data_IF_817084936083
#
_entry.id   IF_817084936083
#
_cell.length_a   1.000
_cell.length_b   1.000
_cell.length_c   1.000
_cell.angle_alpha   90.00
_cell.angle_beta   90.00
_cell.angle_gamma   90.00
#
_symmetry.space_group_name_H-M   'P 1'
#
loop_
_entity.id
_entity.type
_entity.pdbx_description
1 polymer ?
#
# COMPACT_ATOMS: atom_id res chain seq x y z
N UNK A 1 3.96 26.38 -11.08
CA UNK A 1 3.79 24.83 -11.21
C UNK A 1 3.17 24.29 -11.96
N UNK A 2 3.34 24.09 -13.35
CA UNK A 2 2.65 23.41 -14.15
C UNK A 2 2.54 21.69 -13.93
N UNK A 3 1.15 21.38 -13.56
CA UNK A 3 1.27 19.65 -13.76
C UNK A 3 1.07 19.44 -15.12
N UNK A 4 2.59 18.43 -15.31
CA UNK A 4 2.98 17.81 -16.43
C UNK A 4 1.54 16.58 -16.58
N UNK A 5 0.76 16.87 -17.20
CA UNK A 5 -0.06 16.16 -17.97
C UNK A 5 0.79 14.71 -18.48
N UNK A 6 0.47 13.52 -18.27
CA UNK A 6 1.02 12.25 -18.52
C UNK A 6 1.34 13.16 -20.09
N UNK A 7 2.01 12.73 -20.91
CA UNK A 7 1.97 13.02 -22.63
C UNK A 7 1.19 11.75 -23.01
N UNK A 8 -0.07 11.44 -23.33
CA UNK A 8 -0.38 10.55 -24.23
C UNK A 8 0.31 10.04 -25.48
N UNK A 9 1.20 8.95 -25.76
CA UNK A 9 1.31 8.70 -27.10
C UNK A 9 0.66 9.07 -27.68
N UNK A 10 0.54 10.21 -28.30
CA UNK A 10 -0.51 10.33 -29.16
C UNK A 10 -0.20 9.70 -30.93
N UNK A 11 1.17 9.43 -30.77
CA UNK A 11 1.55 8.39 -32.18
C UNK A 11 0.94 6.74 -32.13
N UNK A 12 0.83 6.28 -31.18
CA UNK A 12 0.76 5.24 -30.40
C UNK A 12 -1.14 5.14 -31.23
N UNK A 13 -1.73 6.21 -30.13
CA UNK A 13 -3.32 6.05 -30.38
C UNK A 13 -3.42 6.48 -32.22
N UNK A 14 -3.11 7.52 -32.54
CA UNK A 14 -3.14 7.40 -34.37
C UNK A 14 -2.58 6.28 -34.64
N UNK A 15 -1.88 5.83 -34.58
CA UNK A 15 -1.68 4.15 -35.51
C UNK A 15 -3.07 3.20 -35.14
N UNK A 16 -3.72 3.32 -34.12
CA UNK A 16 -4.42 2.50 -33.61
C UNK A 16 -5.80 3.24 -33.94
N UNK A 17 -5.76 4.23 -34.14
CA UNK A 17 -7.24 5.20 -35.15
C UNK A 17 -7.38 4.81 -36.57
N UNK A 18 -6.07 5.25 -36.95
CA UNK A 18 -6.01 3.96 -38.53
C UNK A 18 -5.98 3.10 -39.16
N UNK A 19 -5.51 2.30 -38.57
CA UNK A 19 -6.06 1.02 -38.32
C UNK A 19 -8.13 0.20 -38.04
N UNK A 20 -8.35 1.30 -37.36
CA UNK A 20 -9.77 1.01 -36.92
C UNK A 20 -10.80 1.81 -37.93
N UNK A 21 -10.84 2.73 -38.19
CA UNK A 21 -11.07 3.88 -39.25
C UNK A 21 -11.04 2.84 -40.60
N UNK A 22 -12.66 2.99 -41.23
CA UNK A 22 -12.86 2.38 -42.03
C UNK A 22 -13.16 3.20 -43.53
N UNK A 23 -13.16 2.65 -44.58
CA UNK A 23 -12.61 3.56 -46.12
C UNK A 23 -13.77 4.59 -46.10
N UNK A 24 -12.85 5.41 -46.22
CA UNK A 24 -13.88 7.39 -46.75
C UNK A 24 -14.61 7.13 -47.86
N UNK A 25 -14.33 6.62 -48.70
CA UNK A 25 -15.32 6.44 -49.62
C UNK A 25 -16.71 5.25 -49.99
N UNK A 26 -17.01 4.73 -48.70
CA UNK A 26 -18.09 3.90 -48.27
C UNK A 26 -18.73 5.07 -47.11
N UNK A 27 -18.21 6.47 -46.84
CA UNK A 27 -18.98 7.47 -46.07
C UNK A 27 -19.60 8.46 -47.03
N UNK A 28 -19.39 8.52 -48.27
CA UNK A 28 -19.84 9.70 -49.28
C UNK A 28 -20.67 9.15 -50.14
N UNK A 29 -21.67 9.58 -50.80
CA UNK A 29 -22.40 9.21 -52.19
C UNK A 29 -20.77 9.81 -52.86
N UNK A 30 -20.57 8.71 -54.28
CA UNK A 30 -19.94 8.77 -55.17
C UNK A 30 -20.68 9.84 -56.45
N UNK A 31 -20.77 10.47 -56.77
CA UNK A 31 -21.02 10.60 -58.61
C UNK A 31 -20.30 10.97 -59.43
N UNK A 32 -18.98 10.79 -58.93
CA UNK A 32 -17.88 10.85 -60.55
C UNK A 32 -16.66 9.73 -59.95
N UNK A 33 -16.04 9.11 -60.78
CA UNK A 33 -15.08 8.35 -61.04
C UNK A 33 -13.98 8.99 -61.91
N UNK A 34 -12.95 8.89 -61.33
CA UNK A 34 -11.85 9.33 -62.51
C UNK A 34 -10.87 8.02 -62.46
N UNK A 35 -9.98 8.05 -63.79
CA UNK A 35 -8.87 7.68 -64.08
C UNK A 35 -7.69 7.75 -62.47
N UNK A 36 -7.10 6.42 -62.49
CA UNK A 36 -6.56 6.75 -60.83
C UNK A 36 -7.38 5.97 -59.52
N UNK A 37 -8.15 5.76 -59.71
CA UNK A 37 -9.08 5.76 -58.72
C UNK A 37 -9.36 6.77 -57.81
N UNK A 38 -9.61 8.03 -58.10
CA UNK A 38 -10.12 9.20 -57.88
C UNK A 38 -11.44 9.45 -57.53
N UNK A 39 -12.04 9.80 -56.64
CA UNK A 39 -13.53 9.32 -56.67
C UNK A 39 -14.07 10.91 -56.38
N UNK A 40 -15.30 11.54 -56.90
CA UNK A 40 -16.23 13.13 -56.44
C UNK A 40 -17.57 12.78 -55.77
N UNK A 41 -17.78 13.84 -55.17
CA UNK A 41 -19.00 13.91 -54.62
C UNK A 41 -19.57 15.30 -53.91
N UNK A 42 -20.35 15.14 -53.25
CA UNK A 42 -21.09 15.77 -52.42
C UNK A 42 -20.07 16.06 -51.00
N UNK A 43 -19.74 17.42 -50.71
CA UNK A 43 -18.95 17.31 -49.43
C UNK A 43 -19.67 16.99 -48.34
N UNK A 44 -19.38 15.96 -47.52
CA UNK A 44 -20.41 15.56 -45.94
C UNK A 44 -20.59 17.18 -45.34
N UNK A 45 -19.65 17.96 -45.03
CA UNK A 45 -20.29 19.57 -44.08
C UNK A 45 -21.03 20.10 -45.18
N UNK A 46 -20.24 20.63 -46.37
CA UNK A 46 -20.81 21.78 -47.01
C UNK A 46 -21.30 21.34 -48.35
N UNK A 47 -21.90 20.06 -48.45
CA UNK A 47 -22.34 19.72 -49.80
C UNK A 47 -22.22 20.20 -51.18
N UNK A 48 -22.77 20.20 -51.56
CA UNK A 48 -22.70 20.44 -53.27
C UNK A 48 -23.04 19.29 -54.19
N UNK A 49 -22.42 19.10 -55.34
CA UNK A 49 -22.06 17.93 -55.80
C UNK A 49 -20.79 17.22 -56.35
N UNK A 50 -19.94 17.80 -56.79
CA UNK A 50 -18.50 17.16 -57.39
C UNK A 50 -17.65 18.25 -56.62
N UNK A 51 -17.79 18.78 -55.67
CA UNK A 51 -16.67 19.62 -54.73
C UNK A 51 -16.11 19.19 -53.94
N UNK A 52 -16.09 17.58 -53.52
CA UNK A 52 -15.14 17.01 -52.92
C UNK A 52 -14.43 15.55 -53.22
N UNK A 53 -13.68 15.62 -53.04
CA UNK A 53 -12.58 14.94 -53.89
C UNK A 53 -11.72 14.06 -52.88
N UNK A 54 -11.92 12.58 -52.93
CA UNK A 54 -10.79 11.05 -52.19
C UNK A 54 -10.38 10.99 -53.50
N UNK A 55 -8.90 11.08 -52.72
CA UNK A 55 -7.72 10.24 -53.63
C UNK A 55 -7.62 8.76 -53.19
N UNK A 56 -6.82 8.03 -54.25
CA UNK A 56 -6.30 6.46 -53.70
C UNK A 56 -5.88 6.04 -52.67
N UNK A 57 -5.28 7.69 -51.88
CA UNK A 57 -4.34 7.26 -50.75
C UNK A 57 -4.70 8.01 -49.57
N UNK A 58 -6.27 8.14 -49.94
CA UNK A 58 -7.28 8.56 -48.86
C UNK A 58 -7.17 9.64 -48.56
N UNK A 59 -6.36 10.63 -49.39
CA UNK A 59 -6.20 12.36 -49.20
C UNK A 59 -7.22 12.73 -50.14
N UNK A 60 -7.64 13.73 -49.24
CA UNK A 60 -9.09 14.13 -49.64
C UNK A 60 -9.24 15.98 -49.91
N UNK A 61 -9.88 16.54 -50.40
CA UNK A 61 -9.78 17.84 -50.68
C UNK A 61 -11.46 18.78 -50.69
N UNK A 62 -11.86 19.46 -50.46
CA UNK A 62 -13.00 19.99 -50.33
C UNK A 62 -12.71 21.45 -50.99
N UNK A 63 -13.29 22.05 -52.00
CA UNK A 63 -13.09 23.40 -53.06
C UNK A 63 -13.60 24.01 -52.16
N UNK A 64 -14.78 24.29 -51.09
CA UNK A 64 -15.38 25.27 -50.26
C UNK A 64 -15.17 25.48 -49.29
N UNK A 65 -15.23 24.21 -48.43
CA UNK A 65 -14.49 24.11 -47.10
C UNK A 65 -12.67 24.72 -46.57
N UNK A 66 -12.33 24.67 -47.90
CA UNK A 66 -10.85 25.01 -48.18
C UNK A 66 -9.39 24.09 -47.31
N UNK A 67 -10.27 22.98 -47.01
CA UNK A 67 -9.76 21.81 -46.59
C UNK A 67 -8.52 20.92 -47.75
N UNK A 68 -7.18 20.88 -47.86
CA UNK A 68 -6.34 20.33 -48.48
C UNK A 68 -5.39 19.19 -47.89
N UNK A 69 -5.60 18.19 -48.97
CA UNK A 69 -4.64 17.40 -48.13
C UNK A 69 -4.92 16.39 -46.89
N UNK A 70 -5.74 16.42 -46.29
CA UNK A 70 -5.99 15.67 -45.34
C UNK A 70 -5.79 14.12 -45.36
N UNK A 71 -5.50 13.31 -44.14
CA UNK A 71 -5.66 11.79 -44.36
C UNK A 71 -6.69 11.32 -43.50
N UNK A 72 -6.65 10.34 -43.91
CA UNK A 72 -8.10 9.20 -43.70
C UNK A 72 -8.45 9.67 -41.84
N UNK A 73 -8.10 9.91 -40.92
CA UNK A 73 -7.96 10.70 -39.46
C UNK A 73 -8.43 12.01 -40.10
N UNK A 74 -8.01 12.65 -40.45
CA UNK A 74 -8.84 14.32 -40.92
C UNK A 74 -9.81 14.20 -41.76
N UNK A 75 -10.36 13.30 -42.76
CA UNK A 75 -11.63 13.19 -43.29
C UNK A 75 -12.28 12.34 -42.21
N UNK A 76 -12.63 11.70 -41.32
CA UNK A 76 -13.45 11.55 -40.10
C UNK A 76 -13.76 12.84 -39.47
N UNK A 77 -12.66 13.20 -39.21
CA UNK A 77 -12.62 14.74 -38.05
C UNK A 77 -13.62 16.02 -38.89
N UNK A 78 -13.17 15.75 -40.15
CA UNK A 78 -14.74 16.69 -40.88
C UNK A 78 -15.58 15.93 -41.08
N UNK A 79 -15.92 14.83 -41.84
CA UNK A 79 -17.36 14.57 -41.54
C UNK A 79 -18.16 14.32 -40.53
N UNK A 80 -17.22 14.28 -39.00
CA UNK A 80 -18.10 13.81 -37.61
C UNK A 80 -18.23 15.51 -37.09
N UNK A 81 -17.50 16.55 -37.65
CA UNK A 81 -17.32 17.65 -37.07
C UNK A 81 -16.46 17.51 -35.70
N UNK A 82 -15.69 16.47 -35.30
CA UNK A 82 -14.88 16.36 -33.87
C UNK A 82 -13.34 16.54 -34.31
N UNK A 83 -12.76 16.94 -32.93
CA UNK A 83 -11.42 17.11 -33.20
C UNK A 83 -11.16 15.44 -32.85
N UNK A 84 -9.73 15.14 -32.71
CA UNK A 84 -8.90 13.85 -32.39
C UNK A 84 -9.54 13.07 -31.48
N UNK A 85 -9.52 14.06 -30.22
CA UNK A 85 -10.09 13.23 -28.89
C UNK A 85 -11.42 13.00 -29.56
N UNK A 86 -12.22 13.37 -29.80
CA UNK A 86 -13.52 13.08 -30.17
C UNK A 86 -13.81 11.89 -30.93
N UNK A 87 -13.08 12.33 -32.01
CA UNK A 87 -12.94 11.14 -32.95
C UNK A 87 -12.44 9.03 -32.39
N UNK A 88 -11.62 9.48 -31.53
CA UNK A 88 -10.80 8.73 -30.82
C UNK A 88 -12.12 7.96 -30.09
N UNK A 89 -12.29 8.66 -29.07
CA UNK A 89 -13.58 8.13 -28.15
C UNK A 89 -14.57 7.45 -29.05
N UNK A 90 -15.01 8.31 -30.51
CA UNK A 90 -16.03 7.39 -30.87
C UNK A 90 -15.55 5.60 -31.18
N UNK A 91 -14.28 5.73 -32.20
CA UNK A 91 -13.82 4.36 -32.18
C UNK A 91 -12.78 3.31 -31.58
N UNK A 92 -12.08 4.00 -30.61
CA UNK A 92 -11.28 3.31 -29.81
C UNK A 92 -11.19 3.28 -28.41
N UNK A 93 -12.47 3.84 -27.69
CA UNK A 93 -12.69 4.19 -26.35
C UNK A 93 -11.65 4.86 -25.76
N UNK A 94 -11.49 5.89 -26.49
CA UNK A 94 -9.74 6.56 -25.68
C UNK A 94 -10.04 6.68 -23.97
N UNK A 95 -11.14 7.01 -23.38
CA UNK A 95 -10.90 6.98 -22.10
C UNK A 95 -10.72 5.81 -21.56
N UNK A 96 -11.36 4.36 -21.80
CA UNK A 96 -11.03 3.06 -21.19
C UNK A 96 -9.55 2.68 -21.87
N UNK A 97 -8.71 3.42 -22.92
CA UNK A 97 -7.39 3.09 -23.31
C UNK A 97 -6.39 3.69 -22.29
N UNK A 98 -6.93 4.99 -22.22
CA UNK A 98 -6.20 5.92 -20.75
C UNK A 98 -6.46 5.25 -19.41
N UNK A 99 -7.23 4.87 -19.24
CA UNK A 99 -7.49 4.47 -17.83
C UNK A 99 -6.59 3.16 -17.88
N UNK A 100 -7.08 2.40 -18.57
CA UNK A 100 -6.34 0.87 -18.39
C UNK A 100 -4.86 1.50 -18.88
N UNK A 101 -4.10 2.32 -19.60
CA UNK A 101 -2.51 2.76 -19.28
C UNK A 101 -1.89 3.30 -18.31
N UNK A 102 -3.18 4.22 -17.56
CA UNK A 102 -2.50 4.38 -16.25
C UNK A 102 -2.75 3.49 -14.88
N UNK A 103 -3.68 2.17 -15.10
CA UNK A 103 -4.07 1.67 -14.58
C UNK A 103 -2.50 0.67 -14.06
N UNK A 104 -1.77 0.45 -15.72
CA UNK A 104 -0.87 -0.36 -16.22
C UNK A 104 0.46 0.09 -15.71
N UNK A 105 0.42 1.61 -15.26
CA UNK A 105 1.59 2.23 -14.83
C UNK A 105 1.76 2.26 -13.32
N UNK A 106 0.54 2.39 -12.95
CA UNK A 106 0.38 1.91 -11.29
C UNK A 106 0.79 0.45 -10.83
N UNK A 107 0.45 -0.73 -11.99
CA UNK A 107 1.09 -1.75 -11.98
C UNK A 107 2.77 -2.18 -11.82
N UNK A 108 3.49 -1.36 -12.79
CA UNK A 108 4.75 -1.16 -13.15
C UNK A 108 5.53 -0.58 -11.75
N UNK A 109 4.25 0.07 -10.93
CA UNK A 109 5.49 0.82 -9.67
C UNK A 109 4.95 -0.14 -8.86
N UNK A 110 4.39 -0.98 -8.51
CA UNK A 110 4.12 -2.03 -7.32
C UNK A 110 5.57 -2.85 -6.94
N UNK A 111 6.09 -2.39 -5.91
CA UNK A 111 6.91 -2.65 -5.28
C UNK A 111 6.84 -4.07 -4.44
N UNK A 112 5.72 -3.69 -3.82
CA UNK A 112 5.53 -5.18 -2.30
C UNK A 112 3.97 -5.24 -2.67
N UNK A 113 3.91 -6.16 -2.11
CA UNK A 113 2.15 -6.90 -2.05
C UNK A 113 2.16 -7.32 -0.13
N UNK A 114 0.99 -7.06 0.58
CA UNK A 114 1.17 -7.98 1.77
C UNK A 114 -0.46 -8.37 2.15
N UNK A 115 -0.52 -9.59 1.81
CA UNK A 115 -1.59 -10.42 1.52
C UNK A 115 -2.61 -10.13 3.06
N UNK A 116 -3.76 -10.22 3.10
CA UNK A 116 -4.55 -10.47 4.51
C UNK A 116 -5.67 -11.89 4.39
N UNK A 117 -5.13 -12.55 4.96
CA UNK A 117 -6.13 -13.62 4.92
C UNK A 117 -6.97 -13.91 6.21
N UNK A 118 -7.81 -14.49 5.95
CA UNK A 118 -9.24 -14.48 7.07
C UNK A 118 -8.36 -15.76 7.96
N UNK A 119 -9.59 -16.51 9.12
CA UNK A 119 -9.07 -17.36 9.96
C UNK A 119 -8.61 -19.24 9.04
N UNK A 120 -9.31 -18.92 8.07
CA UNK A 120 -9.28 -20.46 7.17
C UNK A 120 -7.77 -20.54 6.80
N UNK A 121 -6.65 -19.35 6.31
CA UNK A 121 -6.23 -18.80 5.53
C UNK A 121 -6.58 -18.18 3.77
N UNK A 122 -7.74 -17.99 3.78
CA UNK A 122 -8.06 -17.42 2.15
C UNK A 122 -7.53 -15.93 1.81
N UNK A 123 -7.28 -15.52 1.07
CA UNK A 123 -6.86 -13.95 0.89
C UNK A 123 -8.22 -13.41 0.93
N UNK A 124 -8.45 -12.79 1.54
CA UNK A 124 -9.27 -11.67 1.73
C UNK A 124 -9.16 -10.23 1.08
N UNK A 125 -7.93 -9.60 1.44
CA UNK A 125 -7.15 -8.39 0.52
C UNK A 125 -5.96 -8.28 0.22
N UNK A 126 -5.09 -7.09 -0.32
CA UNK A 126 -3.90 -7.20 -0.24
C UNK A 126 -3.72 -5.34 -0.46
N UNK A 127 -2.69 -5.22 0.65
CA UNK A 127 -2.17 -4.02 0.68
C UNK A 127 -1.06 -3.64 -0.08
N UNK A 128 -1.18 -3.09 -1.24
CA UNK A 128 -0.01 -2.81 -2.18
C UNK A 128 0.73 -1.18 -2.05
N UNK A 129 1.80 -2.17 -1.82
CA UNK A 129 2.63 -0.41 -1.92
C UNK A 129 3.11 -0.20 -3.35
N UNK A 130 3.46 0.89 -3.45
CA UNK A 130 3.26 1.41 -4.88
C UNK A 130 4.92 2.75 -4.40
N UNK A 131 5.60 2.28 -5.40
CA UNK A 131 7.00 3.31 -5.50
C UNK A 131 7.47 4.07 -6.38
N UNK A 132 7.80 5.14 -6.56
CA UNK A 132 8.28 5.75 -7.97
C UNK A 132 9.32 7.22 -7.86
N UNK A 133 10.60 6.80 -8.62
CA UNK A 133 11.94 7.78 -7.92
C UNK A 133 11.03 9.12 -8.41
N UNK A 134 11.80 9.84 -7.23
CA UNK A 134 11.25 11.21 -7.21
C UNK A 134 9.47 11.82 -6.64
N UNK A 135 8.82 10.45 -6.21
CA UNK A 135 7.62 10.50 -5.29
C UNK A 135 7.56 10.19 -3.60
N UNK A 136 6.75 10.63 -2.75
CA UNK A 136 6.38 9.72 -2.23
C UNK A 136 5.89 8.56 -2.31
N UNK A 137 5.75 7.61 -1.55
CA UNK A 137 5.15 5.69 -0.90
C UNK A 137 4.37 6.07 -1.22
N UNK A 138 3.35 5.23 -2.09
CA UNK A 138 1.70 5.24 -1.76
C UNK A 138 1.09 4.00 -1.65
N UNK A 139 0.11 3.89 -0.46
CA UNK A 139 -0.41 2.44 -0.45
C UNK A 139 -1.73 2.27 -0.98
N UNK A 140 -2.19 0.76 -1.56
CA UNK A 140 -4.18 0.66 -2.05
C UNK A 140 -4.13 -0.68 -1.65
N UNK A 141 -5.48 -0.85 -1.18
CA UNK A 141 -5.71 -1.71 -0.65
C UNK A 141 -6.91 -2.77 -1.79
N UNK A 142 -6.56 -3.91 -2.18
CA UNK A 142 -7.04 -4.69 -3.50
C UNK A 142 -7.71 -5.87 -2.80
N UNK A 143 -9.03 -5.54 -2.79
CA UNK A 143 -10.00 -7.66 -3.08
C UNK A 143 -9.00 -8.20 -3.81
N UNK A 144 -8.59 -8.16 -4.93
CA UNK A 144 -8.29 -8.93 -5.72
C UNK A 144 -7.55 -8.15 -7.01
N UNK A 145 -7.04 -8.44 -7.71
CA UNK A 145 -6.23 -7.53 -9.47
C UNK A 145 -7.47 -7.07 -10.29
N UNK A 146 -8.69 -7.44 -10.62
CA UNK A 146 -9.60 -7.61 -10.89
C UNK A 146 -10.80 -6.45 -9.88
N UNK A 147 -11.11 -6.47 -8.46
CA UNK A 147 -11.33 -5.70 -7.80
C UNK A 147 -10.27 -4.93 -6.80
N UNK A 148 -9.95 -3.77 -7.57
CA UNK A 148 -8.80 -2.74 -6.60
C UNK A 148 -9.35 -1.51 -5.86
N UNK A 149 -10.51 -2.47 -4.65
CA UNK A 149 -11.16 -1.65 -3.67
C UNK A 149 -11.52 -3.10 -2.98
N UNK A 150 -11.98 -1.96 -1.59
CA UNK A 150 -12.25 -2.59 -0.58
C UNK A 150 -13.87 -2.87 -0.44
N UNK A 151 -14.86 -2.91 -1.70
CA UNK A 151 -16.37 -2.86 -0.88
C UNK A 151 -16.65 -4.26 -1.04
N UNK A 152 -17.24 -4.19 0.08
CA UNK A 152 -17.70 -5.90 0.44
C UNK A 152 -16.33 -6.63 0.74
N UNK A 153 -15.81 -6.37 1.53
CA UNK A 153 -14.32 -7.09 1.74
C UNK A 153 -14.34 -6.74 3.59
N UNK A 154 -14.63 -8.21 4.25
CA UNK A 154 -14.01 -7.92 5.84
C UNK A 154 -12.48 -7.21 6.28
N UNK A 155 -12.26 -6.45 6.20
CA UNK A 155 -10.65 -6.39 7.29
C UNK A 155 -10.77 -6.99 8.47
N UNK A 156 -9.40 -7.81 8.62
CA UNK A 156 -8.43 -8.22 9.38
C UNK A 156 -7.19 -7.81 9.86
N UNK A 157 -6.60 -8.04 10.57
CA UNK A 157 -5.50 -7.61 10.92
C UNK A 157 -4.30 -8.71 10.10
N UNK A 158 -3.08 -8.45 9.45
CA UNK A 158 -2.17 -8.89 8.84
C UNK A 158 -2.10 -10.20 9.72
N UNK A 159 -1.24 -11.16 8.99
CA UNK A 159 -1.16 -12.14 9.34
C UNK A 159 -1.74 -13.19 10.54
N UNK A 160 -3.09 -12.79 10.37
CA UNK A 160 -4.35 -13.36 11.39
C UNK A 160 -4.23 -14.98 11.40
N UNK A 161 -4.04 -15.79 10.33
CA UNK A 161 -3.84 -17.31 10.74
C UNK A 161 -2.64 -17.56 12.29
N UNK A 162 -1.45 -17.09 11.80
CA UNK A 162 -0.23 -17.30 12.86
C UNK A 162 -0.75 -16.61 13.80
N UNK A 163 -1.25 -15.45 14.25
CA UNK A 163 -1.95 -14.75 15.68
C UNK A 163 -2.79 -15.53 16.01
N UNK A 164 -4.19 -16.30 15.72
CA UNK A 164 -4.69 -16.67 16.45
C UNK A 164 -3.80 -18.17 16.39
N UNK A 165 -2.71 -19.17 16.00
CA UNK A 165 -2.30 -20.27 16.02
C UNK A 165 -1.25 -19.83 17.61
N UNK A 166 -0.88 -18.91 18.08
CA UNK A 166 0.15 -18.50 18.75
C UNK A 166 -0.77 -17.44 20.23
N UNK A 167 0.12 -17.87 21.49
CA UNK A 167 -0.44 -16.93 22.77
C UNK A 167 0.63 -15.53 22.56
N UNK A 168 1.71 -15.12 21.79
CA UNK A 168 2.70 -14.47 21.69
C UNK A 168 2.81 -13.34 20.58
N UNK A 169 2.33 -12.44 20.85
CA UNK A 169 2.45 -11.42 19.24
C UNK A 169 3.30 -10.25 19.89
N UNK A 170 3.42 -9.37 18.59
CA UNK A 170 4.45 -8.62 18.19
C UNK A 170 3.19 -7.79 17.37
N UNK A 171 3.06 -6.63 17.76
CA UNK A 171 2.23 -5.38 17.39
C UNK A 171 3.30 -4.68 16.98
N UNK A 172 3.57 -3.86 15.54
CA UNK A 172 3.90 -2.87 14.86
C UNK A 172 3.55 -2.14 13.79
N UNK A 173 3.75 -0.70 13.83
CA UNK A 173 3.12 0.08 13.16
C UNK A 173 2.86 0.01 11.61
N UNK A 174 3.61 -1.09 10.77
CA UNK A 174 3.25 -1.29 9.28
C UNK A 174 3.75 -2.89 8.85
N UNK A 175 3.45 -3.18 7.61
CA UNK A 175 3.65 -4.84 7.02
C UNK A 175 5.01 -4.63 6.77
N UNK A 176 5.56 -3.49 6.50
CA UNK A 176 6.90 -3.76 6.97
C UNK A 176 7.97 -4.70 7.63
N UNK A 177 7.57 -3.79 8.69
CA UNK A 177 8.64 -4.44 10.00
C UNK A 177 7.21 -5.74 10.53
N UNK A 178 6.23 -6.06 10.06
CA UNK A 178 6.00 -7.33 10.45
C UNK A 178 6.00 -8.15 9.71
N UNK A 179 6.50 -8.02 8.70
CA UNK A 179 7.11 -8.86 7.53
C UNK A 179 8.16 -9.49 8.02
N UNK A 180 9.42 -8.60 8.35
CA UNK A 180 10.54 -8.77 9.16
C UNK A 180 10.87 -9.60 10.19
N UNK A 181 9.92 -9.16 11.22
CA UNK A 181 10.11 -9.90 12.41
C UNK A 181 9.43 -11.14 12.23
N UNK A 182 8.21 -11.76 11.13
CA UNK A 182 7.82 -12.57 10.84
C UNK A 182 8.85 -13.52 10.23
N UNK A 183 10.12 -13.43 9.29
CA UNK A 183 10.92 -13.75 8.48
C UNK A 183 11.83 -14.66 9.62
N UNK A 184 11.86 -13.71 10.35
CA UNK A 184 12.66 -14.12 11.75
C UNK A 184 12.05 -15.44 13.03
N UNK A 185 10.43 -16.07 12.24
CA UNK A 185 10.22 -16.76 13.25
C UNK A 185 9.36 -16.30 13.86
N UNK A 186 8.96 -14.94 14.46
CA UNK A 186 8.35 -14.63 15.57
C UNK A 186 7.09 -14.30 15.00
N UNK A 187 6.04 -14.01 15.83
CA UNK A 187 5.07 -13.75 14.98
C UNK A 187 4.65 -12.33 15.41
N UNK A 188 4.37 -11.65 14.34
CA UNK A 188 3.81 -10.30 14.32
C UNK A 188 2.68 -9.85 13.26
N UNK A 189 1.82 -8.70 13.78
CA UNK A 189 0.89 -7.96 13.05
C UNK A 189 1.05 -6.84 13.62
N UNK A 190 -0.01 -6.35 12.44
CA UNK A 190 -0.61 -4.60 12.25
C UNK A 190 -1.85 -4.49 12.00
N UNK A 191 -2.22 -3.33 11.85
CA UNK A 191 -3.40 -2.73 11.31
C UNK A 191 -3.96 -3.06 10.18
N UNK A 192 -4.71 -2.90 9.06
CA UNK A 192 -4.40 -2.28 7.48
C UNK A 192 -4.05 -0.59 7.37
N UNK A 193 -3.80 -0.40 6.40
CA UNK A 193 -3.68 1.32 6.78
C UNK A 193 -2.61 1.86 7.24
N UNK A 194 -1.98 0.90 8.51
CA UNK A 194 -0.46 1.56 8.95
C UNK A 194 -1.26 2.07 10.17
N UNK A 195 -0.34 3.21 10.80
CA UNK A 195 -0.58 3.58 12.30
C UNK A 195 -2.33 4.60 12.70
N UNK A 196 -2.26 5.04 11.56
CA UNK A 196 -3.62 5.65 11.90
C UNK A 196 -5.24 5.15 12.29
N UNK A 197 -4.85 3.68 11.56
CA UNK A 197 -6.24 2.87 11.19
C UNK A 197 -5.78 1.93 12.13
N UNK A 198 -6.13 1.83 13.49
CA UNK A 198 -6.22 0.68 14.28
C UNK A 198 -7.61 1.14 14.91
N UNK A 199 -8.40 -0.04 14.66
CA UNK A 199 -9.78 -0.02 15.42
C UNK A 199 -9.89 -1.04 16.17
N UNK A 200 -10.67 -0.58 17.60
CA UNK A 200 -10.46 -2.00 18.55
C UNK A 200 -11.39 -3.27 17.98
N UNK A 201 -12.00 -3.50 17.09
CA UNK A 201 -12.26 -4.72 16.65
C UNK A 201 -11.14 -5.82 15.95
N UNK A 202 -10.31 -5.41 16.38
CA UNK A 202 -8.84 -6.30 15.84
C UNK A 202 -8.79 -6.62 17.19
N UNK A 203 -8.59 -6.00 18.19
CA UNK A 203 -8.58 -6.45 19.82
C UNK A 203 -9.10 -7.86 20.09
N UNK A 204 -10.23 -8.17 19.24
CA UNK A 204 -10.59 -9.42 19.92
C UNK A 204 -9.90 -10.70 19.19
N UNK A 205 -9.52 -10.60 18.16
CA UNK A 205 -8.20 -11.54 17.93
C UNK A 205 -6.96 -11.63 18.71
N UNK A 206 -6.73 -10.29 19.59
CA UNK A 206 -6.05 -10.80 20.68
C UNK A 206 -6.35 -10.86 22.63
N UNK A 207 -7.66 -11.42 22.07
CA UNK A 207 -7.99 -12.14 23.88
C UNK A 207 -7.08 -12.95 23.86
N UNK A 208 -6.68 -12.52 25.03
CA UNK A 208 -5.88 -13.61 26.90
C UNK A 208 -4.77 -13.55 26.32
N UNK A 209 -4.25 -13.22 25.31
CA UNK A 209 -2.86 -13.31 24.26
C UNK A 209 -1.90 -12.20 25.25
N UNK A 210 -0.76 -12.94 24.98
CA UNK A 210 0.98 -12.06 25.75
C UNK A 210 1.22 -11.17 24.09
N UNK A 211 1.40 -9.91 24.57
CA UNK A 211 1.46 -8.54 23.35
C UNK A 211 2.80 -8.15 24.05
N UNK A 212 3.59 -7.80 22.57
CA UNK A 212 4.80 -6.55 23.09
C UNK A 212 4.28 -6.15 21.40
N UNK A 213 4.05 -4.41 21.86
CA UNK A 213 3.92 -3.30 21.09
C UNK A 213 5.59 -2.40 21.17
N UNK A 214 6.05 -2.75 19.74
CA UNK A 214 7.05 -1.58 19.23
C UNK A 214 6.80 -0.76 18.40
N UNK A 215 5.91 0.47 19.22
CA UNK A 215 5.91 1.39 18.06
C UNK A 215 7.38 2.31 17.67
N UNK A 216 7.17 3.02 16.31
CA UNK A 216 7.84 4.15 16.12
C UNK A 216 8.60 4.95 16.73
N UNK A 217 9.68 5.25 16.97
CA UNK A 217 10.24 6.21 17.58
C UNK A 217 10.21 7.57 17.55
N UNK A 218 8.56 8.25 16.74
CA UNK A 218 8.41 9.50 16.02
C UNK A 218 6.97 9.74 16.93
N UNK A 219 6.52 10.75 16.92
CA UNK A 219 4.89 11.22 17.25
C UNK A 219 3.89 11.08 16.61
N UNK A 220 3.66 10.46 15.63
CA UNK A 220 2.47 9.53 15.17
C UNK A 220 3.08 8.08 15.82
N UNK A 221 3.90 7.55 16.44
CA UNK A 221 3.87 6.42 16.82
C UNK A 221 3.02 6.21 17.96
N UNK A 222 3.42 7.65 18.68
CA UNK A 222 3.25 7.49 20.10
C UNK A 222 1.64 7.61 19.94
N UNK A 223 0.76 8.41 19.15
CA UNK A 223 -0.59 7.92 18.98
C UNK A 223 -0.92 6.55 18.37
N UNK A 224 0.07 5.85 17.46
CA UNK A 224 -0.69 4.96 17.51
C UNK A 224 -0.77 3.65 18.43
N UNK A 225 0.22 3.56 19.61
CA UNK A 225 0.62 3.09 20.90
C UNK A 225 -0.55 3.49 21.72
N UNK A 226 -1.11 4.35 21.61
CA UNK A 226 -1.88 4.90 22.61
C UNK A 226 -3.80 4.49 22.11
N UNK A 227 -3.58 4.57 20.80
CA UNK A 227 -4.89 3.60 19.88
C UNK A 227 -4.59 2.40 20.45
N UNK A 228 -3.80 1.75 20.30
CA UNK A 228 -3.70 0.26 20.69
C UNK A 228 -4.08 0.07 22.16
N UNK A 229 -3.03 0.19 23.15
CA UNK A 229 -3.68 0.23 24.44
C UNK A 229 -4.52 0.38 24.60
N UNK A 230 -5.40 1.61 24.18
CA UNK A 230 -6.50 1.67 24.76
C UNK A 230 -7.62 0.31 24.32
N UNK A 231 -7.50 -0.23 23.17
CA UNK A 231 -8.54 -1.14 22.80
C UNK A 231 -7.91 -2.62 23.82
N UNK A 232 -7.04 -2.41 24.01
CA UNK A 232 -6.16 -3.80 25.03
C UNK A 232 -6.18 -4.03 26.12
N UNK A 233 -6.74 -3.14 27.07
CA UNK A 233 -7.13 -2.89 28.49
C UNK A 233 -8.36 -3.67 28.55
N UNK A 234 -8.14 -4.94 29.42
CA UNK A 234 -9.09 -5.97 29.90
C UNK A 234 -8.97 -6.88 28.84
N UNK A 235 -8.40 -6.83 27.97
CA UNK A 235 -8.64 -7.83 26.21
C UNK A 235 -7.60 -8.54 26.58
N UNK A 236 -6.20 -8.57 26.48
CA UNK A 236 -5.01 -9.29 26.67
C UNK A 236 -4.82 -9.29 28.09
N UNK A 237 -3.84 -10.56 27.53
CA UNK A 237 -3.37 -11.57 29.22
C UNK A 237 -2.27 -10.47 29.93
N UNK A 238 -1.34 -10.01 28.54
CA UNK A 238 0.07 -8.91 28.96
C UNK A 238 0.16 -8.16 27.86
N UNK A 239 0.82 -7.02 28.20
CA UNK A 239 1.25 -5.68 27.42
C UNK A 239 2.57 -5.72 27.66
N UNK A 240 3.49 -5.52 26.83
CA UNK A 240 4.99 -4.86 27.02
C UNK A 240 5.08 -3.69 26.12
N UNK A 241 5.14 -3.19 26.26
CA UNK A 241 5.86 -1.59 25.36
C UNK A 241 7.26 -1.16 25.38
N UNK A 242 8.07 -2.35 23.64
CA UNK A 242 8.91 -2.10 23.63
C UNK A 242 9.70 -1.18 22.69
N UNK A 243 10.57 -0.28 23.40
CA UNK A 243 11.07 0.66 22.13
C UNK A 243 12.29 0.01 21.75
N UNK A 244 12.23 0.18 20.45
CA UNK A 244 14.08 -0.15 20.04
C UNK A 244 14.52 1.10 19.76
N UNK A 245 16.01 0.38 20.66
CA UNK A 245 17.03 0.70 20.73
C UNK A 245 18.44 1.65 19.71
N UNK A 246 18.28 1.41 18.58
CA UNK A 246 18.56 2.23 17.55
C UNK A 246 17.77 1.88 16.18
N UNK A 247 17.66 3.02 15.44
CA UNK A 247 16.69 3.39 14.81
C UNK A 247 15.31 4.27 14.96
N UNK A 248 14.91 4.24 13.94
CA UNK A 248 13.29 4.60 14.19
C UNK A 248 12.20 3.64 14.38
N UNK A 249 12.21 2.52 13.58
CA UNK A 249 11.60 1.35 13.71
C UNK A 249 12.17 0.10 14.10
N UNK A 250 11.50 -1.01 14.01
CA UNK A 250 12.30 -2.14 14.22
C UNK A 250 12.76 -3.04 13.03
N UNK A 251 12.36 -2.13 11.73
CA UNK A 251 13.22 -2.48 10.82
C UNK A 251 14.54 -2.16 9.97
N UNK A 252 14.81 -0.87 10.97
CA UNK A 252 15.69 -0.07 11.26
C UNK A 252 16.83 -0.90 11.81
N UNK A 253 16.56 -1.20 13.22
CA UNK A 253 16.91 -2.06 14.09
C UNK A 253 17.90 -3.96 13.82
N UNK A 254 16.72 -4.09 12.88
CA UNK A 254 17.02 -5.41 12.14
C UNK A 254 18.19 -5.19 11.55
N UNK A 255 18.07 -3.89 10.50
CA UNK A 255 18.87 -3.48 9.24
C UNK A 255 20.19 -3.47 10.40
N UNK A 256 20.53 -2.78 11.19
CA UNK A 256 21.68 -1.95 12.05
C UNK A 256 22.15 -3.61 12.91
N UNK A 257 21.73 -4.73 12.41
CA UNK A 257 22.07 -5.93 12.51
C UNK A 257 21.51 -6.70 13.97
N UNK A 258 20.94 -6.44 14.00
CA UNK A 258 20.02 -7.14 15.96
C UNK A 258 19.52 -8.58 15.11
N UNK A 259 19.85 -9.23 16.21
CA UNK A 259 19.44 -10.64 16.37
C UNK A 259 17.66 -10.89 16.75
N UNK A 260 17.50 -12.17 16.44
CA UNK A 260 15.60 -12.31 17.32
C UNK A 260 15.88 -12.38 18.69
N UNK A 261 17.50 -13.14 19.03
CA UNK A 261 17.65 -13.05 20.36
C UNK A 261 17.60 -12.03 21.26
N UNK A 262 17.96 -10.90 20.63
CA UNK A 262 18.40 -9.79 21.53
C UNK A 262 16.91 -8.95 21.27
N UNK A 263 16.17 -9.27 20.65
CA UNK A 263 14.21 -8.67 19.92
C UNK A 263 14.08 -9.70 21.46
N UNK A 264 14.21 -10.74 21.82
CA UNK A 264 13.46 -12.08 22.81
C UNK A 264 13.90 -10.93 23.95
N UNK A 265 15.13 -10.79 24.38
CA UNK A 265 15.69 -10.57 25.55
C UNK A 265 15.07 -9.27 26.01
N UNK A 266 15.35 -8.13 25.08
CA UNK A 266 14.70 -6.53 25.00
C UNK A 266 13.32 -6.75 25.66
N UNK A 267 12.44 -7.69 24.69
CA UNK A 267 11.08 -7.93 25.31
C UNK A 267 10.97 -8.71 26.74
N UNK A 268 11.52 -9.49 27.10
CA UNK A 268 11.46 -10.52 28.16
C UNK A 268 11.94 -9.32 29.57
N UNK A 269 12.92 -8.65 29.31
CA UNK A 269 13.30 -7.20 29.89
C UNK A 269 12.59 -6.26 30.37
N UNK A 270 11.35 -6.24 29.29
CA UNK A 270 10.73 -4.72 29.37
C UNK A 270 9.31 -5.42 30.34
N UNK A 271 8.83 -4.52 31.38
CA UNK A 271 8.20 -4.48 32.34
C UNK A 271 6.96 -4.68 31.47
N UNK A 272 5.90 -5.85 31.90
CA UNK A 272 4.61 -5.81 31.70
C UNK A 272 3.87 -4.11 32.06
N UNK A 273 3.29 -3.95 30.72
CA UNK A 273 2.16 -2.67 31.60
C UNK A 273 0.71 -2.11 32.00
N UNK A 274 1.10 -1.21 32.66
CA UNK A 274 0.48 -1.66 34.11
C UNK A 274 -0.91 0.08 33.58
N UNK A 275 -2.24 -0.70 33.53
CA UNK A 275 -3.63 -0.36 32.88
C UNK A 275 -3.71 0.86 34.05
N UNK A 276 -3.66 0.56 34.87
CA UNK A 276 -4.36 0.98 36.34
C UNK A 276 -3.00 2.76 36.34
N UNK A 277 -2.11 2.78 36.07
CA UNK A 277 -0.94 3.38 36.94
C UNK A 277 -0.88 4.05 35.15
N UNK A 278 -1.29 4.16 34.02
CA UNK A 278 -0.81 3.91 32.66
C UNK A 278 0.70 4.27 32.66
N UNK A 279 1.35 3.51 33.24
CA UNK A 279 2.97 3.56 33.27
C UNK A 279 3.57 2.69 32.89
N UNK A 280 4.37 2.26 31.36
CA UNK A 280 5.16 1.59 30.85
C UNK A 280 6.42 1.61 31.83
N UNK A 281 6.89 0.54 31.81
CA UNK A 281 8.28 0.54 32.34
C UNK A 281 9.23 0.89 31.67
N UNK A 282 9.83 1.52 31.38
CA UNK A 282 10.92 1.56 29.96
C UNK A 282 12.08 0.86 30.13
N UNK A 283 12.36 -0.27 29.60
CA UNK A 283 13.88 -0.98 29.46
C UNK A 283 14.51 -0.58 28.72
N UNK A 284 15.52 0.65 29.03
CA UNK A 284 16.52 0.76 27.67
C UNK A 284 17.95 -0.26 27.92
N UNK A 285 17.99 -1.11 27.23
CA UNK A 285 19.55 -2.46 27.42
C UNK A 285 20.91 -0.88 28.03
N UNK A 286 20.99 -1.09 29.27
CA UNK A 286 22.30 -1.01 29.35
C UNK A 286 23.40 -2.26 28.70
N UNK A 287 24.97 -1.34 28.91
CA UNK A 287 25.42 -2.47 27.69
C UNK A 287 26.27 -3.56 28.44
N UNK A 288 25.41 -4.25 29.98
CA UNK A 288 26.09 -5.11 30.81
C UNK A 288 25.35 -6.24 30.58
N UNK A 289 25.58 -7.43 30.27
CA UNK A 289 25.92 -8.69 30.46
C UNK A 289 25.20 -9.12 31.61
N UNK A 290 23.84 -9.66 31.64
CA UNK A 290 23.62 -10.70 32.80
C UNK A 290 22.57 -11.82 32.57
N UNK A 291 23.21 -13.00 33.10
CA UNK A 291 22.63 -14.08 32.99
C UNK A 291 21.23 -14.35 32.74
N UNK A 292 20.37 -14.93 32.28
CA UNK A 292 19.13 -15.19 32.38
C UNK A 292 18.72 -16.63 33.04
N UNK A 293 18.13 -16.80 33.89
CA UNK A 293 17.12 -18.01 34.65
C UNK A 293 15.89 -17.51 33.93
N UNK A 294 15.90 -18.76 33.11
CA UNK A 294 13.59 -18.79 32.97
C UNK A 294 13.30 -17.56 31.88
N UNK A 295 13.06 -17.17 30.36
CA UNK A 295 12.52 -16.71 29.38
C UNK A 295 11.40 -17.31 29.04
N UNK A 296 10.28 -15.97 29.52
CA UNK A 296 8.84 -16.45 29.16
C UNK A 296 9.00 -16.37 28.01
N UNK A 297 9.44 -15.75 26.84
CA UNK A 297 9.41 -15.96 25.36
C UNK A 297 10.46 -16.76 24.57
N UNK A 298 10.79 -17.86 25.14
CA UNK A 298 11.58 -18.88 24.73
C UNK A 298 10.72 -19.76 23.85
N UNK A 299 11.19 -20.12 22.65
CA UNK A 299 10.39 -21.63 21.89
C UNK A 299 10.00 -22.44 22.67
N UNK A 300 8.44 -22.66 22.06
CA UNK A 300 7.68 -23.12 22.70
C UNK A 300 7.72 -24.55 21.66
N UNK A 301 9.31 -25.73 21.84
CA UNK A 301 9.22 -26.77 20.91
C UNK A 301 7.57 -27.80 21.37
N UNK A 302 6.69 -27.40 20.64
CA UNK A 302 5.65 -28.16 20.49
C UNK A 302 5.42 -29.37 21.19
N UNK A 303 5.00 -29.70 22.64
CA UNK A 303 5.05 -30.91 23.11
C UNK A 303 3.47 -30.89 23.73
N UNK A 304 2.62 -32.04 23.72
CA UNK A 304 1.75 -31.72 24.77
C UNK A 304 1.88 -32.21 25.73
N UNK A 305 1.10 -30.96 26.73
CA UNK A 305 1.48 -30.93 28.59
C UNK A 305 -0.13 -31.83 28.95
N UNK A 306 0.19 -32.62 29.97
CA UNK A 306 -0.65 -32.95 30.42
C UNK A 306 -0.69 -32.04 31.88
N UNK A 307 -2.02 -32.04 32.42
CA UNK A 307 -2.36 -31.21 33.60
C UNK A 307 -1.27 -31.62 34.92
N UNK A 308 -0.72 -30.90 35.45
CA UNK A 308 -0.24 -31.29 36.83
C UNK A 308 0.19 -30.00 37.88
N UNK A 309 -0.53 -29.56 38.86
CA UNK A 309 0.03 -28.78 40.28
C UNK A 309 0.87 -27.38 40.17
N UNK A 310 -0.16 -26.37 40.77
CA UNK A 310 0.49 -25.14 41.19
C UNK A 310 1.24 -25.67 42.57
N UNK A 311 2.58 -24.88 42.73
CA UNK A 311 2.89 -24.46 44.49
C UNK A 311 3.51 -23.11 44.22
N UNK A 312 3.48 -21.81 45.28
CA UNK A 312 4.03 -21.01 45.86
C UNK A 312 4.99 -20.26 45.80
N UNK A 313 4.96 -18.62 45.32
CA UNK A 313 5.94 -17.66 46.42
C UNK A 313 7.16 -17.59 46.72
N UNK A 314 7.71 -17.21 46.32
CA UNK A 314 9.13 -16.46 46.97
C UNK A 314 9.47 -15.18 45.91
N UNK A 315 10.28 -14.32 47.35
CA UNK A 315 9.89 -12.77 47.40
C UNK A 315 10.68 -11.67 46.72
N UNK A 316 10.10 -10.64 46.73
CA UNK A 316 10.93 -9.32 45.98
C UNK A 316 12.37 -9.16 46.18
N UNK A 317 12.97 -9.29 45.17
CA UNK A 317 13.95 -8.85 44.85
C UNK A 317 13.92 -7.61 44.11
N UNK A 318 14.38 -6.24 44.51
CA UNK A 318 15.08 -5.24 43.79
C UNK A 318 16.02 -5.21 43.04
N UNK A 319 15.93 -5.19 41.65
CA UNK A 319 17.31 -5.36 40.71
C UNK A 319 17.51 -3.82 40.58
N UNK A 320 18.96 -3.56 40.72
CA UNK A 320 19.22 -2.08 40.14
C UNK A 320 19.37 -1.43 38.76
N UNK A 321 18.71 -0.85 38.00
CA UNK A 321 19.21 -0.55 36.97
C UNK A 321 17.36 0.01 35.73
N UNK A 322 16.60 -0.53 36.35
CA UNK A 322 15.08 0.35 35.98
C UNK A 322 14.98 1.49 36.60
N UNK A 323 15.07 2.29 35.43
CA UNK A 323 14.38 3.86 36.20
C UNK A 323 12.53 4.08 35.74
N UNK A 324 11.80 3.64 36.86
CA UNK A 324 10.74 3.96 36.78
C UNK A 324 10.19 5.52 36.41
N UNK A 325 9.93 5.79 34.92
CA UNK A 325 9.70 6.81 34.80
C UNK A 325 8.41 7.46 35.12
N UNK A 326 8.76 8.60 35.65
CA UNK A 326 6.77 8.91 36.24
C UNK A 326 6.25 9.54 34.60
N UNK A 327 5.07 9.26 34.77
CA UNK A 327 4.13 9.92 33.78
C UNK A 327 4.44 10.83 32.43
N UNK A 328 3.45 10.83 31.63
CA UNK A 328 3.22 11.78 29.97
C UNK A 328 3.09 12.67 31.24
N UNK A 329 3.90 13.54 31.32
CA UNK A 329 3.26 15.35 31.43
C UNK A 329 3.84 16.15 30.71
N UNK A 330 3.83 16.91 29.68
CA UNK A 330 4.47 17.74 28.84
C UNK A 330 5.69 18.39 29.57
N UNK A 331 7.08 17.97 28.25
CA UNK A 331 8.48 18.19 28.80
C UNK A 331 9.01 18.43 27.19
N UNK A 332 9.37 18.78 26.62
CA UNK A 332 10.32 18.92 25.46
C UNK A 332 11.88 18.15 26.22
N UNK A 333 11.96 17.23 25.74
CA UNK A 333 13.69 16.60 26.25
C UNK A 333 14.23 17.42 25.17
N UNK A 334 15.58 18.02 25.43
CA UNK A 334 16.41 18.18 24.51
C UNK A 334 17.52 17.68 24.33
N UNK A 335 17.91 17.05 23.16
CA UNK A 335 18.83 16.04 23.11
C UNK A 335 20.29 16.20 23.52
N UNK A 336 21.29 15.75 24.09
CA UNK A 336 22.90 16.33 24.85
C UNK A 336 23.53 16.20 23.74
N UNK A 337 24.56 17.35 22.94
CA UNK A 337 25.15 17.80 22.61
C UNK A 337 26.23 16.87 22.76
N UNK A 338 26.83 15.72 21.74
CA UNK A 338 27.93 15.33 22.33
C UNK A 338 29.35 16.14 22.39
N UNK A 339 30.04 16.45 23.17
CA UNK A 339 31.03 17.49 23.26
C UNK A 339 32.29 16.09 22.70
N UNK A 340 32.99 16.02 21.94
CA UNK A 340 33.97 15.40 21.66
C UNK A 340 35.40 15.71 22.03
N UNK A 341 36.42 15.10 23.25
CA UNK A 341 37.71 15.04 23.50
C UNK A 341 38.83 14.59 22.04
#
# INVERSE_FOLDING_TARGET
MAAKRSAIDTNAIAESLKAALPDPREHIEIRQRKTGGEVAGPCPKCGGEDRFFIRSDDSFMCRQCGLKGGDRISFFQHFYNTDFIGLADRYLDVKTIQKREKARRLDKNIVKKYPYHDEDGRLLFSVIRYEEPGREKTFSQWASSDQRNMKGVRRVIFNLPAVMATDKVLIVEGEKDATKLNAMGMTATTSPMGSSNWKPEYAEYLKGKHLAILPDNDAPGKTYLNAVLKSLDGVAASVRVVRVPVGKDVSDWIQAGAAVEQIRDLINQTPVYDFKEKTAGICVPSKATLEISSSEWADAKLTPKRPGTLNRSLPWLTIPGCVRAKSWASGGTKYPKNNGS
#
